data_IF_352228499619
#
_entry.id   IF_352228499619
#
_cell.length_a   1.000
_cell.length_b   1.000
_cell.length_c   1.000
_cell.angle_alpha   90.00
_cell.angle_beta   90.00
_cell.angle_gamma   90.00
#
_symmetry.space_group_name_H-M   'P 1'
#
loop_
_entity.id
_entity.type
_entity.pdbx_description
1 polymer ?
#
# COMPACT_ATOMS: atom_id res chain seq x y z
N UNK A 1 -13.21 -19.20 67.87
CA UNK A 1 -12.90 -20.58 68.63
C UNK A 1 -14.45 -20.92 68.85
N UNK A 2 -14.44 -22.04 69.47
CA UNK A 2 -13.37 -23.60 69.35
C UNK A 2 -13.39 -24.17 68.21
N UNK A 3 -12.49 -25.04 67.30
CA UNK A 3 -11.98 -25.83 68.28
C UNK A 3 -12.76 -27.13 68.83
N UNK A 4 -12.50 -28.29 69.16
CA UNK A 4 -11.43 -29.36 67.99
C UNK A 4 -11.81 -30.90 68.06
N UNK A 5 -11.67 -32.33 67.71
CA UNK A 5 -10.57 -31.96 67.17
C UNK A 5 -10.65 -32.41 65.83
N UNK A 6 -9.87 -33.89 65.01
CA UNK A 6 -8.72 -34.69 65.56
C UNK A 6 -7.89 -35.22 64.34
N UNK A 7 -6.64 -35.84 64.38
CA UNK A 7 -5.64 -36.67 63.46
C UNK A 7 -5.59 -37.68 63.43
N UNK A 8 -5.08 -38.51 62.40
CA UNK A 8 -4.73 -39.72 62.21
C UNK A 8 -3.57 -39.73 61.49
N UNK A 9 -2.50 -41.27 61.41
CA UNK A 9 -1.21 -41.10 60.77
C UNK A 9 -0.90 -42.07 60.21
N UNK A 10 -0.83 -42.27 58.94
CA UNK A 10 0.77 -43.69 58.42
C UNK A 10 0.77 -43.24 57.02
N UNK A 11 2.18 -43.40 56.61
CA UNK A 11 2.53 -43.85 55.15
C UNK A 11 3.12 -45.30 54.82
N UNK A 12 3.92 -45.18 54.26
CA UNK A 12 3.76 -44.92 52.69
C UNK A 12 3.35 -46.00 51.50
N UNK A 13 3.61 -45.81 49.95
CA UNK A 13 4.34 -46.84 49.09
C UNK A 13 4.28 -45.92 48.17
N UNK A 14 5.63 -46.63 47.53
CA UNK A 14 6.75 -46.11 46.53
C UNK A 14 6.37 -47.17 45.37
N UNK A 15 6.20 -46.45 44.09
CA UNK A 15 6.73 -47.26 43.18
C UNK A 15 6.61 -46.17 42.00
N UNK A 16 7.92 -45.65 41.60
CA UNK A 16 8.41 -44.69 40.45
C UNK A 16 7.96 -45.10 38.92
N UNK A 17 7.80 -44.31 38.39
CA UNK A 17 8.01 -44.25 37.40
C UNK A 17 8.42 -42.70 36.49
N UNK A 18 10.11 -43.20 36.32
CA UNK A 18 11.21 -42.37 35.57
C UNK A 18 10.74 -40.92 34.88
N UNK A 19 11.87 -40.43 34.94
CA UNK A 19 12.40 -39.15 34.22
C UNK A 19 12.27 -39.33 33.16
N UNK A 20 11.65 -39.39 32.14
CA UNK A 20 11.48 -38.70 30.71
C UNK A 20 11.84 -37.49 30.24
N UNK A 21 13.17 -36.57 29.91
CA UNK A 21 13.70 -35.10 29.98
C UNK A 21 12.48 -35.23 28.48
N UNK A 22 11.42 -34.76 28.28
CA UNK A 22 10.84 -34.37 27.29
C UNK A 22 11.59 -32.82 26.59
N UNK A 23 12.53 -33.11 26.66
CA UNK A 23 13.49 -31.41 25.55
C UNK A 23 12.87 -30.93 24.48
N UNK A 24 11.90 -30.25 24.85
CA UNK A 24 11.25 -29.26 24.61
C UNK A 24 11.97 -28.78 23.18
N UNK A 25 12.85 -29.33 22.05
CA UNK A 25 13.46 -28.58 21.20
C UNK A 25 12.81 -27.20 20.87
N UNK A 26 13.97 -26.21 21.03
CA UNK A 26 13.35 -25.15 20.66
C UNK A 26 12.98 -24.60 19.04
N UNK A 27 11.49 -24.27 19.27
CA UNK A 27 10.99 -23.76 17.87
C UNK A 27 11.16 -22.41 17.81
N UNK A 28 12.90 -22.10 16.47
CA UNK A 28 13.07 -21.06 16.31
C UNK A 28 11.97 -20.32 15.75
N UNK A 29 11.38 -19.39 16.81
CA UNK A 29 10.05 -18.47 15.82
C UNK A 29 11.02 -17.87 14.19
N UNK A 30 9.95 -18.08 13.43
CA UNK A 30 10.42 -17.61 12.03
C UNK A 30 10.88 -16.24 12.26
N UNK A 31 12.24 -15.96 12.21
CA UNK A 31 12.61 -13.96 12.12
C UNK A 31 11.42 -13.62 11.77
N UNK A 32 11.14 -12.34 12.58
CA UNK A 32 9.98 -11.68 11.67
C UNK A 32 11.19 -10.57 10.76
N UNK A 33 10.37 -10.91 9.57
CA UNK A 33 11.13 -10.65 8.57
C UNK A 33 11.46 -9.15 8.56
N UNK A 34 13.08 -8.57 8.05
CA UNK A 34 13.74 -7.47 8.69
C UNK A 34 13.63 -6.82 7.34
N UNK A 35 13.51 -5.87 7.57
CA UNK A 35 13.27 -4.52 6.62
C UNK A 35 14.56 -4.26 5.74
N UNK A 36 15.22 -4.45 4.68
CA UNK A 36 16.41 -4.14 4.26
C UNK A 36 16.77 -2.47 4.25
N UNK A 37 18.58 -2.55 4.80
CA UNK A 37 18.66 -1.46 4.52
C UNK A 37 18.24 -0.48 3.45
N UNK A 38 18.69 -0.41 2.46
CA UNK A 38 18.00 0.05 0.99
C UNK A 38 16.29 0.21 1.24
N UNK A 39 15.87 -0.56 1.54
CA UNK A 39 14.33 -0.43 1.72
C UNK A 39 14.23 0.20 2.73
N UNK A 40 14.60 0.49 3.79
CA UNK A 40 14.80 1.53 4.93
C UNK A 40 15.16 2.66 4.55
N UNK A 41 16.10 2.84 3.77
CA UNK A 41 16.77 4.32 3.37
C UNK A 41 15.17 4.63 2.30
N UNK A 42 14.60 4.19 1.23
CA UNK A 42 13.47 4.37 0.62
C UNK A 42 12.27 5.07 1.44
N UNK A 43 11.93 4.44 3.12
CA UNK A 43 10.80 4.67 4.00
C UNK A 43 11.69 5.61 4.05
N UNK A 44 12.58 6.10 4.86
CA UNK A 44 13.05 7.25 5.67
C UNK A 44 13.27 8.47 4.69
N UNK A 45 13.17 8.50 3.09
CA UNK A 45 12.87 9.39 2.24
C UNK A 45 12.21 9.66 2.07
N UNK A 46 11.36 8.90 1.85
CA UNK A 46 9.62 8.69 1.14
C UNK A 46 8.74 9.90 2.62
N UNK A 47 8.90 9.08 3.77
CA UNK A 47 8.36 9.91 4.82
C UNK A 47 9.04 11.10 4.74
N UNK A 48 10.45 11.34 5.25
CA UNK A 48 10.89 13.00 4.71
C UNK A 48 10.29 13.55 3.41
N UNK A 49 10.21 13.31 2.67
CA UNK A 49 9.63 13.92 1.72
C UNK A 49 8.06 14.79 2.17
N UNK A 50 6.93 13.43 2.41
CA UNK A 50 5.60 13.92 3.03
C UNK A 50 6.04 14.85 4.53
N UNK A 51 6.56 14.55 5.22
CA UNK A 51 6.93 15.68 6.51
C UNK A 51 7.26 16.92 5.94
N UNK A 52 8.12 16.92 4.82
CA UNK A 52 8.68 18.19 4.33
C UNK A 52 7.54 19.32 4.00
N UNK A 53 6.64 18.22 2.88
CA UNK A 53 5.60 18.78 2.06
C UNK A 53 4.51 19.57 3.08
N UNK A 54 4.60 18.62 4.03
CA UNK A 54 2.90 19.47 5.46
C UNK A 54 4.19 20.24 5.91
N UNK A 55 5.26 21.18 5.82
CA UNK A 55 5.84 22.15 6.43
C UNK A 55 5.82 23.06 5.57
N UNK A 56 5.08 22.62 4.65
CA UNK A 56 5.25 23.83 3.21
C UNK A 56 4.43 24.30 2.82
N UNK A 57 2.93 23.84 3.02
CA UNK A 57 1.03 23.98 2.77
C UNK A 57 0.75 23.78 3.64
N UNK A 58 -0.82 24.34 3.56
CA UNK A 58 -1.78 23.88 4.64
C UNK A 58 -2.51 22.63 4.21
N UNK A 59 -2.57 21.94 5.15
CA UNK A 59 -3.09 20.85 4.74
C UNK A 59 -4.52 20.48 3.02
N UNK A 60 -5.17 21.63 3.62
CA UNK A 60 -5.99 22.23 2.52
C UNK A 60 -5.92 22.53 1.24
N UNK A 61 -4.98 22.71 0.86
CA UNK A 61 -3.99 22.79 -0.28
C UNK A 61 -3.31 21.65 -1.01
N UNK A 62 -3.08 20.69 0.25
CA UNK A 62 -3.00 19.05 -0.34
C UNK A 62 -3.60 18.59 -1.04
N UNK A 63 -3.36 18.16 -2.01
CA UNK A 63 -4.05 16.26 -2.59
C UNK A 63 -3.42 15.31 -3.17
N UNK A 64 -3.82 13.97 -2.63
CA UNK A 64 -3.64 12.88 -2.38
C UNK A 64 -4.28 12.01 -3.29
N UNK A 65 -3.89 11.30 -4.45
CA UNK A 65 -4.57 10.84 -5.70
C UNK A 65 -4.44 9.16 -5.46
N UNK A 66 -5.59 8.41 -4.60
CA UNK A 66 -5.46 7.67 -4.33
C UNK A 66 -7.07 6.42 -4.58
N UNK A 67 -6.48 5.44 -5.82
CA UNK A 67 -7.20 5.03 -7.10
C UNK A 67 -7.35 3.44 -6.17
N UNK A 68 -6.22 3.01 -5.27
CA UNK A 68 -6.41 1.65 -4.66
C UNK A 68 -5.52 0.69 -5.23
N UNK A 69 -4.83 1.08 -6.04
CA UNK A 69 -3.40 -0.09 -6.68
C UNK A 69 -2.44 0.32 -6.35
N UNK A 70 -1.18 -0.97 -5.88
CA UNK A 70 -0.57 -0.51 -5.05
C UNK A 70 0.27 0.50 -4.82
N UNK A 71 0.70 1.00 -5.71
CA UNK A 71 1.77 2.03 -5.57
C UNK A 71 1.09 3.49 -4.90
N UNK A 72 -0.18 3.49 -4.76
CA UNK A 72 -1.25 4.56 -4.14
C UNK A 72 -1.56 4.07 -2.74
N UNK A 73 -1.73 2.68 -2.31
CA UNK A 73 -1.94 2.33 -1.07
C UNK A 73 -0.46 2.63 -0.45
N UNK A 74 0.65 1.54 -1.09
CA UNK A 74 1.96 2.03 -0.05
C UNK A 74 1.85 3.52 0.27
N UNK A 75 1.74 4.33 -0.60
CA UNK A 75 1.79 5.72 -0.83
C UNK A 75 0.95 6.43 0.73
N UNK A 76 -0.06 5.91 0.57
CA UNK A 76 -1.00 6.13 1.69
C UNK A 76 -0.73 5.82 2.78
N UNK A 77 -0.20 4.61 3.02
CA UNK A 77 0.18 3.96 3.90
C UNK A 77 1.22 4.68 4.74
N UNK A 78 2.57 5.25 3.85
CA UNK A 78 3.47 6.30 4.12
C UNK A 78 2.95 7.32 4.73
N UNK A 79 1.74 8.09 3.99
CA UNK A 79 0.93 9.46 4.62
C UNK A 79 0.67 9.16 6.02
N UNK A 80 0.19 7.90 6.38
CA UNK A 80 -0.44 8.08 7.51
C UNK A 80 0.68 7.66 8.58
N UNK A 81 1.69 6.96 8.32
CA UNK A 81 2.95 6.73 9.30
C UNK A 81 3.56 8.09 9.76
N UNK A 82 3.57 8.72 8.27
CA UNK A 82 3.65 10.08 8.97
C UNK A 82 3.19 11.48 8.90
N UNK A 83 1.89 11.61 9.22
CA UNK A 83 0.89 12.66 9.41
C UNK A 83 -0.42 11.57 10.12
N UNK A 84 -0.82 12.83 11.19
CA UNK A 84 -2.24 12.18 11.56
C UNK A 84 -3.89 11.88 10.94
N UNK A 85 -4.37 11.30 11.26
CA UNK A 85 -5.48 11.30 10.62
C UNK A 85 -6.18 12.88 10.44
N UNK A 86 -6.00 13.18 11.94
CA UNK A 86 -7.41 14.38 12.04
C UNK A 86 -6.34 15.84 10.91
N UNK A 87 -5.00 15.56 10.37
CA UNK A 87 -4.41 16.18 9.50
C UNK A 87 -4.99 15.75 8.02
N UNK A 88 -4.72 14.41 7.61
CA UNK A 88 -5.06 14.20 6.45
C UNK A 88 -6.87 13.80 5.87
N UNK A 89 -7.28 14.48 7.04
CA UNK A 89 -8.71 14.55 6.90
C UNK A 89 -8.89 15.93 6.44
N UNK A 90 -8.34 16.85 6.53
CA UNK A 90 -8.16 18.45 5.96
C UNK A 90 -7.83 18.11 4.06
N UNK A 91 -6.94 17.19 3.97
CA UNK A 91 -5.98 16.98 2.16
C UNK A 91 -7.63 16.63 1.58
N UNK A 92 -7.45 17.26 0.39
CA UNK A 92 -7.96 16.86 -0.65
C UNK A 92 -7.93 15.04 -1.11
N UNK A 93 -8.19 13.82 -0.09
CA UNK A 93 -8.05 12.75 -0.95
C UNK A 93 -8.64 12.19 -1.82
N UNK A 94 -8.09 11.73 -3.12
CA UNK A 94 -9.54 11.98 -4.58
C UNK A 94 -8.89 10.44 -5.31
N UNK A 95 -9.96 10.21 -5.94
CA UNK A 95 -9.77 9.52 -7.28
C UNK A 95 -10.54 10.02 -8.49
N UNK A 96 -10.06 9.70 -9.32
CA UNK A 96 -10.45 9.92 -10.73
C UNK A 96 -10.85 8.41 -11.54
N UNK A 97 -12.36 8.50 -11.33
CA UNK A 97 -13.05 7.15 -11.50
C UNK A 97 -13.37 6.75 -13.17
N UNK A 98 -12.44 5.86 -13.76
CA UNK A 98 -13.14 5.60 -14.83
C UNK A 98 -14.44 4.59 -15.63
N UNK A 99 -15.04 4.77 -15.86
CA UNK A 99 -16.09 3.97 -16.28
C UNK A 99 -16.15 2.38 -16.52
N UNK A 100 -14.71 2.09 -17.04
CA UNK A 100 -14.67 1.04 -17.34
C UNK A 100 -13.19 -0.15 -16.40
N UNK A 101 -13.24 0.47 -14.89
CA UNK A 101 -12.46 0.22 -13.55
C UNK A 101 -13.10 -1.47 -13.32
N UNK A 102 -12.13 -1.67 -13.31
CA UNK A 102 -11.73 -3.22 -12.26
C UNK A 102 -13.03 -3.04 -11.14
N UNK A 103 -14.01 -3.98 -11.18
CA UNK A 103 -14.78 -4.30 -10.12
C UNK A 103 -14.55 -4.49 -8.72
N UNK A 104 -13.71 -5.40 -8.74
CA UNK A 104 -12.48 -5.93 -7.58
C UNK A 104 -11.61 -4.28 -6.99
N UNK A 105 -10.80 -4.00 -8.01
CA UNK A 105 -10.29 -2.63 -7.64
C UNK A 105 -11.12 -1.32 -7.07
N UNK A 106 -12.44 -1.54 -7.25
CA UNK A 106 -13.94 -0.06 -7.16
C UNK A 106 -14.53 -1.05 -5.54
N UNK A 107 -14.15 -2.24 -5.33
CA UNK A 107 -14.67 -2.82 -4.09
C UNK A 107 -13.29 -3.20 -2.97
N UNK A 108 -12.40 -2.95 -3.62
CA UNK A 108 -11.48 -2.91 -2.75
C UNK A 108 -10.88 -1.21 -2.06
N UNK A 109 -10.96 -0.90 -2.80
CA UNK A 109 -10.95 0.62 -2.59
C UNK A 109 -11.51 1.40 -1.70
N UNK A 110 -13.14 0.89 -1.92
CA UNK A 110 -14.46 1.45 -1.16
C UNK A 110 -14.35 0.60 0.45
N UNK A 111 -13.87 -0.60 0.27
CA UNK A 111 -13.44 -1.46 1.58
C UNK A 111 -12.32 -0.41 2.19
N UNK A 112 -11.24 -0.49 1.78
CA UNK A 112 -9.92 0.31 2.41
C UNK A 112 -10.49 1.30 2.89
N UNK A 113 -10.97 2.32 2.37
CA UNK A 113 -11.08 3.50 3.11
C UNK A 113 -12.53 3.59 4.23
N UNK A 114 -13.46 2.09 4.16
CA UNK A 114 -14.37 2.45 5.35
C UNK A 114 -13.70 1.68 6.28
N UNK A 115 -12.88 0.80 6.42
CA UNK A 115 -12.00 -0.29 7.21
C UNK A 115 -10.99 -0.27 7.47
N UNK A 116 -9.65 0.29 6.96
CA UNK A 116 -8.84 0.32 6.78
C UNK A 116 -8.20 2.20 7.19
N UNK A 117 -8.49 2.85 6.49
CA UNK A 117 -8.49 4.30 6.50
C UNK A 117 -9.38 4.96 7.19
N UNK A 118 -10.06 4.36 7.73
CA UNK A 118 -11.68 4.86 8.32
C UNK A 118 -11.83 6.50 8.93
N UNK A 119 -12.56 7.21 8.63
CA UNK A 119 -12.89 8.64 8.89
C UNK A 119 -11.91 9.00 7.96
N UNK A 120 -11.05 9.26 6.91
CA UNK A 120 -10.72 9.92 6.18
C UNK A 120 -11.63 9.94 4.89
N UNK A 121 -11.67 11.23 4.16
CA UNK A 121 -12.53 11.73 3.43
C UNK A 121 -12.33 11.11 1.87
N UNK A 122 -12.91 10.52 0.87
CA UNK A 122 -12.45 9.97 -0.11
C UNK A 122 -13.45 11.27 -1.18
N UNK A 123 -12.64 11.88 -1.93
CA UNK A 123 -13.78 12.52 -3.34
C UNK A 123 -13.82 11.85 -4.38
N UNK A 124 -14.80 11.18 -4.69
CA UNK A 124 -15.27 10.62 -5.92
C UNK A 124 -15.60 11.45 -7.40
N UNK A 125 -14.19 12.18 -8.29
CA UNK A 125 -14.44 12.81 -9.48
C UNK A 125 -14.60 12.01 -10.53
N UNK A 126 -15.51 11.49 -10.43
CA UNK A 126 -16.10 10.73 -11.89
C UNK A 126 -15.43 11.45 -13.12
N UNK A 127 -15.00 10.41 -14.03
CA UNK A 127 -13.92 10.76 -15.28
C UNK A 127 -15.35 11.21 -16.22
N UNK A 128 -14.98 12.26 -16.70
CA UNK A 128 -14.99 13.28 -18.18
C UNK A 128 -13.61 11.85 -18.81
N UNK A 129 -13.71 11.26 -19.83
CA UNK A 129 -13.04 10.94 -20.58
C UNK A 129 -11.79 11.50 -21.13
N UNK A 130 -11.59 12.53 -20.48
CA UNK A 130 -10.06 13.69 -20.42
C UNK A 130 -10.29 12.95 -18.67
N UNK A 131 -8.80 12.65 -18.32
CA UNK A 131 -8.20 13.03 -16.96
C UNK A 131 -8.03 14.38 -16.19
N UNK A 132 -7.16 14.98 -17.70
CA UNK A 132 -6.91 16.73 -17.14
C UNK A 132 -8.29 17.37 -17.12
N UNK A 133 -9.25 17.16 -17.60
CA UNK A 133 -10.29 18.29 -17.48
C UNK A 133 -10.85 17.77 -15.70
N UNK A 134 -10.70 16.44 -15.49
CA UNK A 134 -11.43 16.02 -14.31
C UNK A 134 -10.82 16.24 -13.53
N UNK A 135 -9.30 16.43 -13.60
CA UNK A 135 -8.51 17.75 -12.68
C UNK A 135 -8.37 19.05 -12.51
N UNK A 136 -8.90 19.37 -13.86
CA UNK A 136 -9.39 20.58 -13.38
C UNK A 136 -10.35 21.52 -12.59
N UNK A 137 -11.24 20.60 -13.03
CA UNK A 137 -12.66 20.59 -12.17
C UNK A 137 -12.41 20.43 -10.68
N UNK A 138 -11.31 19.40 -10.57
CA UNK A 138 -11.04 19.35 -8.91
C UNK A 138 -10.39 20.34 -8.74
N UNK A 139 -9.55 21.04 -9.30
CA UNK A 139 -8.78 22.42 -8.57
C UNK A 139 -9.57 23.64 -8.63
N UNK A 140 -10.86 23.56 -9.43
CA UNK A 140 -12.16 24.59 -9.22
C UNK A 140 -12.59 24.61 -7.84
N UNK A 141 -12.48 23.51 -7.17
CA UNK A 141 -12.91 23.25 -5.92
C UNK A 141 -12.47 23.39 -4.95
N UNK A 142 -10.69 22.44 -4.91
CA UNK A 142 -9.99 22.69 -4.23
C UNK A 142 -8.42 23.37 -4.25
N UNK A 143 -8.17 23.91 -3.91
CA UNK A 143 -6.71 25.13 -3.82
C UNK A 143 -5.48 24.12 -3.68
N UNK A 144 -5.41 23.11 -4.67
CA UNK A 144 -4.31 22.57 -4.62
C UNK A 144 -3.13 23.20 -5.16
N UNK A 145 -2.01 22.99 -4.29
CA UNK A 145 -0.58 23.52 -4.58
C UNK A 145 -0.07 21.98 -4.87
N UNK A 146 -0.13 21.44 -4.36
CA UNK A 146 0.58 20.29 -4.57
C UNK A 146 -0.11 18.77 -4.42
N UNK A 147 0.06 17.21 -5.45
CA UNK A 147 -0.57 16.45 -4.81
C UNK A 147 0.08 15.35 -5.06
N UNK A 148 -0.02 14.60 -3.85
CA UNK A 148 0.49 13.40 -3.90
C UNK A 148 0.71 12.07 -5.14
N UNK A 149 0.95 11.40 -5.73
CA UNK A 149 1.17 10.51 -6.72
C UNK A 149 1.75 9.39 -6.51
N UNK A 150 1.49 8.17 -6.17
CA UNK A 150 2.44 6.71 -6.24
C UNK A 150 3.03 6.66 -7.48
N UNK A 151 3.59 7.83 -8.77
CA UNK A 151 4.47 7.40 -9.67
C UNK A 151 5.78 6.94 -9.44
N UNK A 152 6.44 6.29 -9.85
CA UNK A 152 7.58 5.67 -9.85
C UNK A 152 8.38 6.46 -10.83
N UNK A 153 9.63 6.32 -10.53
CA UNK A 153 10.50 6.86 -12.05
C UNK A 153 10.55 5.82 -13.36
N UNK A 154 10.02 4.50 -12.98
CA UNK A 154 9.78 3.18 -14.16
C UNK A 154 8.29 3.39 -14.77
N UNK A 155 7.66 4.43 -14.02
CA UNK A 155 6.60 4.27 -14.88
C UNK A 155 6.29 4.86 -16.28
N UNK A 156 5.75 4.17 -17.83
CA UNK A 156 5.94 5.50 -18.52
C UNK A 156 5.28 6.75 -18.57
N UNK A 157 5.00 7.23 -17.71
CA UNK A 157 5.35 9.34 -17.53
C UNK A 157 6.00 9.33 -16.44
N UNK A 158 6.44 8.57 -15.36
CA UNK A 158 7.90 9.20 -14.53
C UNK A 158 8.63 9.03 -14.92
N UNK A 159 8.88 8.29 -15.81
CA UNK A 159 10.66 8.28 -17.08
C UNK A 159 10.90 9.87 -16.97
N UNK A 160 10.20 10.74 -17.93
CA UNK A 160 10.24 11.96 -18.08
C UNK A 160 10.52 13.00 -16.95
N UNK A 161 9.37 12.75 -15.52
CA UNK A 161 9.83 13.25 -14.25
C UNK A 161 11.70 13.23 -14.19
N UNK A 162 11.95 14.23 -13.54
CA UNK A 162 13.28 13.97 -13.20
C UNK A 162 13.67 14.11 -11.58
N UNK A 163 12.80 14.47 -10.78
CA UNK A 163 13.00 14.97 -9.44
C UNK A 163 11.49 14.35 -8.86
N UNK A 164 11.86 13.62 -7.71
CA UNK A 164 10.43 13.21 -6.63
C UNK A 164 9.67 14.34 -6.82
N UNK A 165 10.03 15.42 -6.53
CA UNK A 165 9.17 16.86 -6.60
C UNK A 165 9.22 17.37 -7.44
N UNK A 166 8.18 17.93 -8.59
CA UNK A 166 8.45 18.50 -10.12
C UNK A 166 7.12 18.97 -10.42
N UNK A 167 6.77 20.43 -10.77
CA UNK A 167 5.31 20.64 -11.75
C UNK A 167 4.35 20.19 -12.45
N UNK A 168 3.21 20.24 -13.03
CA UNK A 168 2.71 19.78 -13.64
C UNK A 168 3.17 20.63 -15.26
N UNK A 169 3.48 19.90 -16.33
CA UNK A 169 3.76 19.82 -17.56
C UNK A 169 2.36 21.21 -18.14
N UNK A 170 3.14 21.85 -18.74
CA UNK A 170 2.23 22.80 -19.76
C UNK A 170 0.63 22.36 -20.08
N UNK A 171 -0.43 22.91 -20.19
CA UNK A 171 -1.92 22.22 -20.25
C UNK A 171 -2.51 21.55 -19.29
N UNK A 172 -1.42 20.93 -18.07
CA UNK A 172 -2.33 20.53 -16.55
C UNK A 172 -2.75 21.55 -15.78
N UNK A 173 -3.19 21.61 -15.04
CA UNK A 173 -3.69 21.99 -13.77
C UNK A 173 -2.42 22.97 -13.08
N UNK A 174 -2.26 23.70 -12.53
CA UNK A 174 -1.03 24.33 -11.86
C UNK A 174 -0.99 23.84 -10.56
N UNK A 175 0.04 22.94 -10.08
CA UNK A 175 0.57 22.19 -9.28
C UNK A 175 1.65 21.81 -9.24
N UNK A 176 1.88 21.10 -7.50
CA UNK A 176 3.51 20.72 -7.55
C UNK A 176 2.93 18.59 -7.33
N UNK A 177 3.65 17.58 -8.02
CA UNK A 177 3.60 16.43 -8.17
C UNK A 177 4.53 15.63 -7.20
N UNK A 178 3.92 15.74 -6.26
CA UNK A 178 5.07 14.97 -5.13
C UNK A 178 4.91 13.47 -5.38
N UNK A 179 5.91 12.74 -5.34
CA UNK A 179 6.19 11.27 -5.68
C UNK A 179 6.68 10.48 -4.63
N UNK A 180 6.45 10.70 -3.27
CA UNK A 180 7.21 9.39 -2.53
C UNK A 180 7.70 8.12 -3.18
N UNK A 181 7.34 7.38 -3.59
CA UNK A 181 8.02 6.47 -3.90
C UNK A 181 8.71 6.53 -5.36
N UNK A 182 8.82 8.07 -5.72
CA UNK A 182 9.53 8.19 -6.93
C UNK A 182 10.90 7.47 -7.45
N UNK A 183 11.93 6.61 -6.48
CA UNK A 183 12.67 6.24 -6.31
C UNK A 183 12.68 4.51 -6.18
N UNK A 184 11.60 4.04 -5.84
CA UNK A 184 11.23 2.62 -5.63
C UNK A 184 11.21 1.72 -6.81
N UNK A 185 11.60 0.61 -6.64
CA UNK A 185 11.65 -0.58 -7.68
C UNK A 185 9.78 -0.98 -7.45
N UNK A 186 9.24 -1.94 -8.23
CA UNK A 186 8.42 -3.13 -7.93
C UNK A 186 8.75 -3.73 -6.42
N UNK A 187 10.16 -4.55 -6.68
CA UNK A 187 10.54 -5.03 -5.57
C UNK A 187 10.06 -4.35 -3.93
N UNK A 188 10.82 -2.87 -3.80
CA UNK A 188 10.66 -2.21 -2.97
C UNK A 188 9.25 -2.31 -2.57
N UNK A 189 7.82 -1.57 -3.50
CA UNK A 189 6.24 -2.00 -3.58
C UNK A 189 6.19 -3.19 -2.86
N UNK A 190 6.69 -4.36 -3.58
CA UNK A 190 5.63 -5.72 -2.78
C UNK A 190 6.73 -6.06 -1.35
N UNK A 191 7.70 -5.31 -1.04
CA UNK A 191 8.45 -6.22 0.06
C UNK A 191 8.07 -5.17 1.30
N UNK A 192 7.71 -3.82 1.18
CA UNK A 192 7.23 -2.70 1.81
C UNK A 192 5.97 -3.46 2.17
N UNK A 193 4.85 -4.17 1.52
CA UNK A 193 3.76 -4.08 1.57
C UNK A 193 3.57 -5.54 2.06
N UNK A 194 4.57 -6.51 2.30
CA UNK A 194 4.64 -7.96 2.81
C UNK A 194 4.97 -7.31 4.31
N UNK A 195 6.05 -6.73 4.82
CA UNK A 195 6.56 -6.44 5.68
C UNK A 195 5.62 -5.73 6.60
N UNK A 196 4.55 -4.89 6.11
CA UNK A 196 3.76 -4.04 6.98
C UNK A 196 2.44 -4.52 6.59
N UNK A 197 2.18 -5.54 6.60
CA UNK A 197 1.09 -6.44 6.03
C UNK A 197 -0.07 -5.79 5.65
N UNK A 198 0.46 -4.85 4.25
CA UNK A 198 -0.68 -3.93 3.85
C UNK A 198 -1.80 -4.75 3.28
N UNK A 199 -3.17 -4.67 3.13
CA UNK A 199 -4.18 -5.29 2.32
C UNK A 199 -3.88 -4.82 0.98
N UNK A 200 -4.54 -5.50 0.15
CA UNK A 200 -4.38 -5.23 -1.50
C UNK A 200 -5.14 -5.85 -2.08
N UNK A 201 -5.65 -5.32 -3.53
CA UNK A 201 -6.80 -5.90 -3.97
C UNK A 201 -6.13 -7.74 -5.00
N UNK A 202 -7.07 -8.42 -4.70
CA UNK A 202 -7.45 -9.70 -5.12
C UNK A 202 -6.77 -9.88 -6.56
N UNK A 203 -6.65 -8.92 -7.47
CA UNK A 203 -6.13 -9.29 -8.63
C UNK A 203 -4.64 -9.19 -8.78
N UNK A 204 -4.10 -8.81 -7.51
CA UNK A 204 -2.70 -9.26 -7.90
C UNK A 204 -2.39 -10.19 -6.77
N UNK A 205 -3.12 -10.62 -6.45
CA UNK A 205 -3.08 -12.60 -6.37
C UNK A 205 -3.49 -13.34 -7.33
N UNK A 206 -4.64 -12.66 -8.01
CA UNK A 206 -4.62 -13.38 -9.69
C UNK A 206 -3.95 -13.26 -10.87
N UNK A 207 -2.51 -12.86 -10.42
CA UNK A 207 -1.45 -12.48 -11.44
C UNK A 207 -1.12 -11.10 -12.37
N UNK A 208 -2.10 -9.84 -11.88
CA UNK A 208 -2.05 -8.67 -12.36
C UNK A 208 -0.72 -8.30 -12.01
N UNK A 209 0.02 -8.08 -12.75
CA UNK A 209 0.95 -7.20 -12.00
C UNK A 209 0.75 -5.35 -12.17
N UNK A 210 -0.05 -5.14 -12.87
CA UNK A 210 -0.34 -3.47 -13.12
C UNK A 210 -1.86 -3.43 -13.54
N UNK A 211 -2.69 -2.84 -12.82
CA UNK A 211 -3.81 -2.61 -12.96
C UNK A 211 -4.65 -1.37 -13.41
N UNK A 212 -5.41 -1.12 -14.26
CA UNK A 212 -6.09 0.58 -14.75
C UNK A 212 -7.62 -0.22 -15.10
N UNK A 213 -7.81 0.35 -16.64
CA UNK A 213 -9.08 -0.01 -17.14
C UNK A 213 -8.83 -1.12 -18.26
N UNK A 214 -9.94 -2.16 -17.49
CA UNK A 214 -9.93 -3.60 -17.81
C UNK A 214 -10.49 -3.97 -19.37
N UNK A 215 -10.54 -3.13 -20.30
CA UNK A 215 -10.39 -3.68 -21.68
C UNK A 215 -9.28 -4.03 -21.92
N UNK A 216 -8.02 -3.18 -20.96
CA UNK A 216 -6.85 -3.02 -21.88
C UNK A 216 -5.84 -4.09 -20.86
N UNK A 217 -6.31 -4.12 -19.93
CA UNK A 217 -5.98 -5.06 -19.01
C UNK A 217 -5.82 -6.18 -18.21
N UNK A 218 -4.60 -7.04 -18.93
CA UNK A 218 -4.39 -8.32 -18.65
C UNK A 218 -3.70 -8.98 -17.68
N UNK A 219 -3.68 -10.56 -16.94
CA UNK A 219 -2.92 -11.16 -16.43
C UNK A 219 -1.57 -11.05 -17.17
N UNK A 220 -0.23 -10.91 -16.07
CA UNK A 220 0.61 -10.93 -16.54
C UNK A 220 1.29 -12.56 -17.03
N UNK A 221 2.03 -11.88 -18.70
CA UNK A 221 2.37 -13.67 -19.14
C UNK A 221 3.73 -14.27 -18.59
N UNK A 222 4.13 -13.50 -18.38
CA UNK A 222 4.85 -14.10 -17.06
C UNK A 222 4.94 -14.62 -15.64
N UNK A 223 3.76 -14.38 -15.27
CA UNK A 223 3.46 -14.95 -14.10
C UNK A 223 2.75 -16.13 -14.40
N UNK A 224 2.72 -16.87 -15.93
CA UNK A 224 1.88 -17.94 -16.22
C UNK A 224 2.53 -19.18 -15.68
N UNK A 225 1.93 -20.10 -15.11
CA UNK A 225 2.44 -21.86 -14.86
C UNK A 225 2.25 -22.74 -16.05
N UNK A 226 2.45 -24.02 -15.97
CA UNK A 226 2.18 -24.13 -17.32
C UNK A 226 0.98 -24.94 -17.07
N UNK A 227 0.39 -24.91 -15.82
CA UNK A 227 -0.90 -25.83 -15.74
C UNK A 227 -2.24 -24.75 -16.12
N UNK A 228 -1.77 -23.31 -16.97
CA UNK A 228 -2.76 -22.25 -17.00
C UNK A 228 -2.83 -21.36 -15.88
N UNK A 229 -2.52 -21.62 -14.65
CA UNK A 229 -3.01 -20.59 -13.41
C UNK A 229 -1.64 -19.86 -13.51
N UNK A 230 -1.69 -18.66 -12.56
CA UNK A 230 -1.36 -17.52 -12.52
C UNK A 230 -0.55 -17.34 -11.22
N UNK A 231 1.02 -17.46 -10.64
CA UNK A 231 1.68 -16.67 -9.75
C UNK A 231 1.23 -14.90 -9.40
N UNK A 232 1.32 -15.00 -8.45
CA UNK A 232 0.78 -13.46 -7.82
C UNK A 232 1.97 -12.51 -8.13
N UNK A 233 1.41 -11.36 -7.97
CA UNK A 233 2.24 -10.17 -8.64
C UNK A 233 3.38 -9.74 -8.24
N UNK A 234 3.75 -10.34 -6.73
CA UNK A 234 4.85 -9.77 -6.29
C UNK A 234 6.02 -11.02 -6.28
N UNK A 235 5.61 -11.99 -7.45
CA UNK A 235 6.99 -12.90 -7.82
C UNK A 235 7.41 -12.76 -8.85
N UNK A 236 7.06 -11.09 -9.65
CA UNK A 236 7.51 -10.52 -10.78
C UNK A 236 8.69 -9.81 -10.18
N UNK A 237 9.83 -9.61 -10.59
CA UNK A 237 11.30 -9.12 -9.95
C UNK A 237 11.90 -8.03 -10.55
N UNK A 238 10.85 -7.77 -11.67
CA UNK A 238 11.32 -6.90 -12.75
C UNK A 238 10.35 -5.90 -13.55
N UNK A 239 11.27 -4.26 -13.17
CA UNK A 239 9.70 -3.33 -13.11
C UNK A 239 9.94 -3.26 -14.92
N UNK A 240 10.82 -3.77 -15.69
CA UNK A 240 10.35 -3.70 -16.71
C UNK A 240 9.01 -4.21 -17.71
N UNK A 241 9.32 -5.50 -16.84
CA UNK A 241 8.33 -6.42 -17.07
C UNK A 241 6.83 -6.02 -16.31
N UNK A 242 6.26 -5.36 -15.20
CA UNK A 242 5.31 -5.00 -14.59
C UNK A 242 4.34 -4.88 -15.87
N UNK A 243 4.55 -4.14 -17.09
CA UNK A 243 3.47 -3.70 -17.69
C UNK A 243 2.93 -4.88 -19.09
N UNK A 244 3.40 -5.74 -19.10
CA UNK A 244 3.28 -6.95 -20.16
C UNK A 244 2.25 -7.53 -19.93
N UNK A 245 1.27 -7.58 -19.33
CA UNK A 245 0.07 -8.06 -18.52
C UNK A 245 -0.70 -6.49 -19.80
N UNK A 246 -0.10 -5.42 -20.54
CA UNK A 246 -1.00 -4.50 -20.69
C UNK A 246 -1.27 -4.58 -21.95
N UNK A 247 -2.58 -3.79 -22.59
CA UNK A 247 -2.20 -4.03 -24.38
C UNK A 247 -1.52 -2.43 -24.74
N UNK A 248 -0.80 -2.22 -25.91
CA UNK A 248 -0.07 -0.98 -25.92
C UNK A 248 -1.33 -0.39 -27.09
N UNK A 249 -1.07 0.86 -26.87
CA UNK A 249 -2.29 2.01 -27.48
C UNK A 249 -1.02 1.53 -28.41
#
# INVERSE_FOLDING_TARGET
MPQDTSAAQASPGESGCRDDECAIQGTEQPALPVMSPQLMDRVNASEYLIRDIFKRYAPSEIGVAFNGGKDSVVMFELLRSAVTAPVLAQCCIFVVEHNDEFDELRKFRAWYMQEVARGLPLVHQGASQDMRLSLWTLTEKHPLKVVFMGTRKTDPHGRYQKEAVEKTTPGWPDFLRACPLFHWSVNDVWAYTRLMCIPQCSLYESGYSSVGRSADTNRNPLLRRDDGSYRPAWELTCDNAEREGRQTE
#
